data_IF_762737205643
#
_entry.id   IF_762737205643
#
_cell.length_a   1.000
_cell.length_b   1.000
_cell.length_c   1.000
_cell.angle_alpha   90.00
_cell.angle_beta   90.00
_cell.angle_gamma   90.00
#
_symmetry.space_group_name_H-M   'P 1'
#
loop_
_entity.id
_entity.type
_entity.pdbx_description
1 polymer ?
#
# COMPACT_ATOMS: atom_id res chain seq x y z
N UNK A 1 0.72 21.40 1.80
CA UNK A 1 0.37 20.91 3.24
C UNK A 1 1.90 21.55 3.70
N UNK A 2 2.11 22.21 4.78
CA UNK A 2 3.41 22.62 5.29
C UNK A 2 4.24 21.20 6.41
N UNK A 3 5.17 20.97 6.15
CA UNK A 3 5.84 19.92 6.78
C UNK A 3 5.22 19.46 8.17
N UNK A 4 4.63 20.12 9.10
CA UNK A 4 4.50 20.42 10.61
C UNK A 4 3.10 19.75 10.06
N UNK A 5 2.17 19.77 9.13
CA UNK A 5 0.88 19.25 9.50
C UNK A 5 1.42 18.08 8.56
N UNK A 6 2.24 17.92 7.35
CA UNK A 6 2.71 16.43 7.06
C UNK A 6 3.17 15.07 7.84
N UNK A 7 4.02 15.99 8.87
CA UNK A 7 4.42 15.05 10.37
C UNK A 7 3.11 14.44 11.19
N UNK A 8 2.29 15.50 11.22
CA UNK A 8 0.90 15.52 12.31
C UNK A 8 -0.11 14.69 11.41
N UNK A 9 -0.56 14.18 10.32
CA UNK A 9 -0.70 13.45 8.92
C UNK A 9 -0.01 12.16 9.16
N UNK A 10 1.50 12.10 9.37
CA UNK A 10 2.19 10.54 9.02
C UNK A 10 2.05 9.99 10.68
N UNK A 11 1.86 11.04 11.58
CA UNK A 11 1.38 10.41 13.04
C UNK A 11 0.11 9.89 13.39
N UNK A 12 -0.66 10.40 12.58
CA UNK A 12 -2.43 9.64 12.59
C UNK A 12 -2.34 8.69 11.55
N UNK A 13 -1.91 8.79 10.55
CA UNK A 13 -1.97 7.33 9.67
C UNK A 13 -0.91 6.20 10.07
N UNK A 14 0.14 6.09 11.28
CA UNK A 14 1.14 5.20 11.58
C UNK A 14 -0.07 4.92 13.14
N UNK A 15 -0.84 5.88 13.92
CA UNK A 15 -1.48 6.06 14.69
C UNK A 15 -2.67 4.42 14.05
N UNK A 16 -3.32 5.10 12.93
CA UNK A 16 -4.81 3.91 12.45
C UNK A 16 -3.83 2.57 12.08
N UNK A 17 -3.16 2.44 11.83
CA UNK A 17 -3.04 0.87 12.11
C UNK A 17 -2.54 0.01 13.49
N UNK A 18 -3.99 0.09 13.72
CA UNK A 18 -4.92 -0.79 14.94
C UNK A 18 -5.26 -1.61 14.29
N UNK A 19 -5.27 -3.35 15.56
CA UNK A 19 -6.25 -4.20 15.06
C UNK A 19 -7.69 -3.69 15.74
N UNK A 20 -7.98 -3.09 16.49
CA UNK A 20 -8.35 -2.66 17.40
C UNK A 20 -9.98 -1.88 16.46
N UNK A 21 -9.42 -0.91 15.55
CA UNK A 21 -9.90 -0.04 14.97
C UNK A 21 -9.70 -0.19 13.47
N UNK A 22 -9.72 -1.24 12.54
CA UNK A 22 -9.63 -1.52 11.26
C UNK A 22 -9.78 -0.52 9.97
N UNK A 23 -8.33 0.03 10.06
CA UNK A 23 -8.50 1.01 8.63
C UNK A 23 -8.79 0.11 7.46
N UNK A 24 -9.71 0.85 6.39
CA UNK A 24 -9.78 0.56 4.77
C UNK A 24 -9.12 1.47 4.32
N UNK A 25 -8.35 0.83 3.37
CA UNK A 25 -7.66 2.06 2.69
C UNK A 25 -7.63 1.64 0.94
N UNK A 26 -8.78 2.58 0.38
CA UNK A 26 -9.12 1.86 -1.00
C UNK A 26 -8.13 2.90 -1.94
N UNK A 27 -7.54 1.93 -2.73
CA UNK A 27 -6.57 2.38 -3.54
C UNK A 27 -7.07 2.95 -4.64
N UNK A 28 -6.54 4.45 -4.60
CA UNK A 28 -6.90 5.28 -6.08
C UNK A 28 -5.65 4.81 -7.31
N UNK A 29 -6.15 4.80 -8.64
CA UNK A 29 -5.48 5.03 -9.98
C UNK A 29 -5.47 6.16 -10.48
N UNK A 30 -5.97 7.36 -10.32
CA UNK A 30 -5.52 8.96 -11.08
C UNK A 30 -6.56 9.73 -9.64
N UNK A 31 -5.97 11.04 -10.10
CA UNK A 31 -6.74 11.99 -9.37
C UNK A 31 -7.91 11.75 -8.72
N UNK A 32 -9.03 11.81 -10.13
CA UNK A 32 -10.26 11.25 -10.49
C UNK A 32 -10.84 10.51 -8.94
N UNK A 33 -10.37 9.38 -9.49
CA UNK A 33 -10.59 8.61 -8.17
C UNK A 33 -10.15 8.55 -6.53
N UNK A 34 -9.16 9.32 -6.84
CA UNK A 34 -8.68 9.86 -5.50
C UNK A 34 -9.46 10.76 -5.11
N UNK A 35 -10.31 11.57 -5.71
CA UNK A 35 -11.15 12.77 -5.25
C UNK A 35 -12.38 12.16 -4.60
N UNK A 36 -12.71 11.48 -5.49
CA UNK A 36 -14.09 10.50 -5.34
C UNK A 36 -14.11 9.74 -3.80
N UNK A 37 -12.85 9.23 -3.73
CA UNK A 37 -12.45 8.58 -2.08
C UNK A 37 -12.19 9.47 -1.02
N UNK A 38 -11.61 10.72 -1.37
CA UNK A 38 -11.39 11.86 -0.30
C UNK A 38 -13.18 12.36 -0.11
N UNK A 39 -13.69 12.58 -0.53
CA UNK A 39 -15.00 13.32 -0.80
C UNK A 39 -16.06 12.41 0.19
N UNK A 40 -15.27 11.16 0.24
CA UNK A 40 -16.34 10.08 1.08
C UNK A 40 -15.99 9.64 2.14
N UNK A 41 -17.08 9.90 3.15
CA UNK A 41 -17.12 10.81 4.07
C UNK A 41 -16.31 9.40 5.08
N UNK A 42 -16.16 7.91 4.89
CA UNK A 42 -15.48 6.96 5.66
C UNK A 42 -14.14 6.62 5.30
N UNK A 43 -14.11 7.26 3.98
CA UNK A 43 -12.31 7.27 4.15
C UNK A 43 -11.94 7.62 4.67
N UNK A 44 -10.75 7.10 5.25
CA UNK A 44 -9.80 7.39 6.37
C UNK A 44 -8.38 7.52 5.63
N UNK A 45 -8.07 7.01 5.01
CA UNK A 45 -6.49 7.03 4.05
C UNK A 45 -6.73 7.05 2.50
N UNK A 46 -5.76 7.01 1.81
CA UNK A 46 -5.84 6.78 0.31
C UNK A 46 -4.92 5.44 0.35
N UNK A 47 -4.68 4.60 -0.83
CA UNK A 47 -3.75 3.80 -1.06
C UNK A 47 -3.32 4.28 -2.49
N UNK A 48 -2.29 4.08 -3.40
CA UNK A 48 -2.24 3.37 -4.44
C UNK A 48 -1.89 2.49 -4.72
N UNK A 49 -1.77 1.69 -5.73
CA UNK A 49 -1.40 0.31 -6.04
C UNK A 49 -0.96 -0.02 -7.25
N UNK A 50 0.92 -0.15 -7.65
CA UNK A 50 1.65 0.04 -8.39
C UNK A 50 0.91 -0.81 -10.02
N UNK A 51 0.12 -2.10 -9.68
CA UNK A 51 -0.30 -2.39 -11.24
C UNK A 51 -1.44 -1.68 -11.65
N UNK A 52 -2.59 -0.81 -10.96
CA UNK A 52 -3.26 0.38 -11.26
C UNK A 52 -2.58 1.34 -12.25
N UNK A 53 -1.15 1.74 -11.33
CA UNK A 53 -0.84 2.84 -12.17
C UNK A 53 -0.16 2.20 -13.66
N UNK A 54 0.65 1.32 -13.13
CA UNK A 54 1.09 0.93 -14.56
C UNK A 54 0.07 0.92 -16.01
N UNK A 55 -1.21 0.20 -15.44
CA UNK A 55 -1.76 -0.22 -16.76
C UNK A 55 -2.82 1.18 -16.93
N UNK A 56 -2.81 1.67 -15.98
CA UNK A 56 -3.38 3.70 -16.42
C UNK A 56 -2.31 4.26 -17.48
N UNK A 57 -1.05 4.39 -17.03
CA UNK A 57 -0.08 4.94 -18.02
C UNK A 57 -0.20 3.93 -19.21
N UNK A 58 -0.43 2.82 -19.37
CA UNK A 58 -0.07 1.88 -20.66
C UNK A 58 1.22 0.38 -20.30
N UNK A 59 1.82 0.59 -19.29
CA UNK A 59 2.83 0.17 -19.35
C UNK A 59 2.44 -0.91 -18.65
N UNK A 60 3.00 -2.56 -18.28
CA UNK A 60 2.67 -3.62 -17.49
C UNK A 60 3.46 -3.17 -16.07
N UNK A 61 2.76 -3.79 -15.18
CA UNK A 61 3.27 -3.80 -13.45
C UNK A 61 4.56 -3.80 -13.16
N UNK A 62 5.52 -4.92 -13.58
CA UNK A 62 6.65 -5.22 -14.14
C UNK A 62 7.46 -3.92 -14.07
N UNK A 63 7.24 -3.34 -15.55
CA UNK A 63 8.03 -2.36 -16.18
C UNK A 63 7.54 -0.88 -15.82
N UNK A 64 6.94 -0.81 -14.83
CA UNK A 64 6.48 0.39 -14.45
C UNK A 64 7.87 1.24 -13.79
N UNK A 65 8.22 2.53 -14.40
CA UNK A 65 9.56 2.84 -13.93
C UNK A 65 8.87 3.80 -13.00
N UNK A 66 10.00 4.41 -12.08
CA UNK A 66 10.09 5.29 -11.09
C UNK A 66 9.46 6.44 -11.38
N UNK A 67 10.31 6.82 -12.24
CA UNK A 67 9.11 8.21 -13.18
C UNK A 67 7.74 7.84 -13.66
N UNK A 68 7.32 6.99 -14.29
CA UNK A 68 6.36 6.62 -14.56
C UNK A 68 5.01 7.00 -13.38
N UNK A 69 5.77 6.14 -12.26
CA UNK A 69 4.81 6.15 -11.15
C UNK A 69 4.76 7.16 -10.62
N UNK A 70 5.94 7.83 -10.34
CA UNK A 70 5.90 9.27 -9.39
C UNK A 70 4.70 10.46 -10.41
N UNK A 71 4.77 10.22 -11.29
CA UNK A 71 3.99 11.00 -12.46
C UNK A 71 2.37 10.76 -12.01
N UNK A 72 2.12 9.03 -12.00
CA UNK A 72 0.73 8.52 -11.66
C UNK A 72 0.17 8.96 -10.41
N UNK A 73 1.33 8.31 -9.32
CA UNK A 73 0.92 9.04 -7.93
C UNK A 73 0.59 10.80 -7.79
N UNK A 74 1.08 11.61 -8.26
CA UNK A 74 1.06 12.94 -8.08
C UNK A 74 -0.64 13.61 -8.26
N UNK A 75 -1.29 13.30 -8.47
CA UNK A 75 -2.91 13.04 -8.86
C UNK A 75 -2.97 12.74 -7.20
N UNK A 76 -3.09 11.70 -7.29
CA UNK A 76 -3.54 11.12 -6.01
C UNK A 76 -3.19 11.55 -4.86
N UNK A 77 -1.68 11.95 -4.76
CA UNK A 77 -1.55 12.61 -3.33
C UNK A 77 -2.14 13.94 -3.41
N UNK A 78 -1.73 14.89 -4.49
CA UNK A 78 -2.29 16.10 -4.36
C UNK A 78 -4.26 16.04 -4.15
N UNK A 79 -4.88 14.77 -4.67
CA UNK A 79 -6.49 14.79 -4.42
C UNK A 79 -6.53 14.38 -2.69
N UNK A 80 -5.61 13.53 -2.25
CA UNK A 80 -5.54 13.24 -0.61
C UNK A 80 -5.52 14.33 0.22
N UNK A 81 -4.14 14.71 0.00
CA UNK A 81 -3.60 15.28 1.46
C UNK A 81 -4.12 17.31 0.74
N UNK A 82 -4.88 17.49 -0.44
CA UNK A 82 -5.37 18.94 0.45
C UNK A 82 -7.16 18.64 0.07
N UNK A 83 -8.00 17.28 0.20
CA UNK A 83 -9.13 17.19 0.31
C UNK A 83 -9.39 18.24 1.54
N UNK A 84 -10.57 18.72 1.47
CA UNK A 84 -11.39 19.34 2.34
C UNK A 84 -12.49 18.59 3.11
N UNK A 85 -13.19 19.28 4.43
CA UNK A 85 -12.28 20.10 5.30
C UNK A 85 -11.06 18.76 5.93
N UNK A 86 -10.71 17.72 5.83
CA UNK A 86 -10.29 16.68 6.59
C UNK A 86 -9.11 16.53 5.21
N UNK A 87 -7.79 16.50 5.14
CA UNK A 87 -7.13 15.79 4.49
C UNK A 87 -6.33 14.48 4.63
N UNK A 88 -6.84 13.50 4.16
CA UNK A 88 -6.74 12.22 3.97
C UNK A 88 -4.77 11.52 3.82
N UNK A 89 -4.48 10.97 4.65
CA UNK A 89 -3.31 10.41 4.80
C UNK A 89 -3.38 9.52 3.34
N UNK A 90 -1.89 9.67 2.45
CA UNK A 90 -1.47 9.02 1.05
C UNK A 90 -0.57 8.02 1.48
N UNK A 91 -0.65 6.72 1.02
CA UNK A 91 0.29 5.75 1.07
C UNK A 91 0.40 5.48 -0.55
N UNK A 92 1.57 4.97 -0.74
CA UNK A 92 2.21 4.92 -1.85
C UNK A 92 2.74 3.64 -2.19
N UNK A 93 2.16 2.92 -3.26
CA UNK A 93 3.21 1.24 -3.43
C UNK A 93 4.34 1.85 -4.67
N UNK A 94 5.16 1.71 -3.64
CA UNK A 94 6.54 1.97 -4.28
C UNK A 94 7.24 0.33 -4.91
N UNK A 95 6.83 -0.99 -5.42
CA UNK A 95 7.09 -2.11 -5.24
C UNK A 95 8.18 -2.21 -4.73
N UNK A 96 9.44 -2.79 -5.08
CA UNK A 96 10.66 -3.06 -4.78
C UNK A 96 11.53 -1.90 -4.50
N UNK A 97 11.09 -0.75 -4.60
CA UNK A 97 11.31 0.61 -4.23
C UNK A 97 12.58 0.82 -5.06
N UNK A 98 12.34 0.21 -6.63
CA UNK A 98 13.03 0.74 -7.60
C UNK A 98 14.18 -0.12 -7.29
N UNK A 99 15.12 -0.68 -7.12
CA UNK A 99 16.27 -0.82 -6.72
C UNK A 99 17.30 -0.17 -6.09
N UNK A 100 18.41 0.23 -6.68
CA UNK A 100 19.19 1.06 -6.39
C UNK A 100 18.88 2.64 -5.96
N UNK A 101 17.52 2.93 -6.24
CA UNK A 101 16.56 4.21 -6.46
C UNK A 101 16.00 4.43 -4.94
N UNK A 102 16.00 3.42 -3.72
CA UNK A 102 14.87 3.24 -2.88
C UNK A 102 15.29 4.80 -2.00
N UNK A 103 15.92 5.46 -1.78
CA UNK A 103 15.81 6.40 -0.73
C UNK A 103 15.49 8.07 -1.93
N UNK A 104 15.69 8.03 -3.35
CA UNK A 104 15.01 8.70 -4.00
C UNK A 104 13.72 8.88 -3.80
N UNK A 105 12.97 7.79 -4.57
CA UNK A 105 11.87 7.11 -4.46
C UNK A 105 10.92 7.42 -3.06
N UNK A 106 11.51 7.45 -2.20
CA UNK A 106 11.20 8.14 -1.02
C UNK A 106 10.76 9.35 -0.42
N UNK A 107 11.98 10.27 -0.54
CA UNK A 107 12.07 11.52 -0.78
C UNK A 107 11.09 11.99 -1.50
N UNK A 108 10.91 11.30 -3.14
CA UNK A 108 10.41 12.26 -3.79
C UNK A 108 8.41 11.77 -3.60
N UNK A 109 8.05 11.04 -2.82
CA UNK A 109 7.08 10.82 -2.69
C UNK A 109 6.50 11.51 -1.53
N UNK A 110 8.17 11.90 -0.98
CA UNK A 110 7.22 12.85 0.48
C UNK A 110 7.66 13.90 0.35
N UNK A 111 7.95 14.76 -0.48
CA UNK A 111 7.82 15.80 -1.44
C UNK A 111 6.66 16.38 -2.21
N UNK A 112 5.37 15.05 -2.74
CA UNK A 112 4.71 15.38 -2.94
C UNK A 112 3.73 15.43 -2.24
N UNK A 113 3.69 14.55 -0.84
CA UNK A 113 3.30 14.97 0.10
C UNK A 113 2.46 13.76 0.67
N UNK A 114 2.83 12.20 0.41
CA UNK A 114 2.72 11.16 0.93
C UNK A 114 3.10 10.88 2.15
N UNK A 115 2.20 10.26 2.97
CA UNK A 115 3.18 9.90 4.77
C UNK A 115 3.45 8.54 4.78
N UNK A 116 3.61 7.76 4.13
CA UNK A 116 3.19 6.09 3.83
C UNK A 116 3.99 5.72 2.67
N UNK A 117 4.57 4.14 2.47
CA UNK A 117 5.05 3.34 1.45
C UNK A 117 4.53 2.20 1.54
N UNK A 118 4.35 1.38 0.75
CA UNK A 118 5.05 0.09 0.68
C UNK A 118 6.07 -0.08 -0.49
N UNK A 119 7.01 -1.40 0.16
CA UNK A 119 8.57 -1.75 -0.05
C UNK A 119 8.10 -3.55 -0.26
N UNK A 120 8.46 -3.97 -1.29
CA UNK A 120 8.33 -5.12 -0.94
C UNK A 120 9.82 -5.74 -1.24
N UNK A 121 10.19 -6.67 -1.37
CA UNK A 121 11.45 -7.85 -0.87
C UNK A 121 11.82 -8.68 -2.33
N UNK A 122 11.19 -8.49 -3.27
CA UNK A 122 11.36 -8.93 -4.44
C UNK A 122 12.24 -8.21 -5.52
N UNK A 123 13.21 -8.48 -5.88
CA UNK A 123 14.73 -7.99 -6.68
C UNK A 123 13.92 -7.65 -8.19
N UNK A 124 13.88 -7.20 -8.35
CA UNK A 124 12.95 -7.37 -10.37
C UNK A 124 14.26 -7.22 -10.89
N UNK A 125 15.71 -6.95 -11.01
CA UNK A 125 16.83 -7.25 -11.53
C UNK A 125 17.06 -8.55 -11.50
N UNK A 126 17.03 -8.92 -9.97
CA UNK A 126 17.85 -10.42 -10.73
C UNK A 126 16.71 -11.44 -10.19
N UNK A 127 15.66 -11.34 -10.52
CA UNK A 127 13.73 -11.82 -10.60
C UNK A 127 14.36 -12.83 -9.40
N UNK A 128 14.43 -12.25 -8.00
CA UNK A 128 14.49 -13.18 -6.90
C UNK A 128 14.63 -12.55 -5.74
N UNK A 129 14.23 -12.79 -4.61
CA UNK A 129 14.19 -12.35 -3.00
C UNK A 129 15.50 -11.84 -2.74
N UNK A 130 15.61 -10.67 -2.15
CA UNK A 130 16.37 -10.07 -1.63
C UNK A 130 17.09 -11.17 -0.23
N UNK A 131 18.44 -11.13 0.39
CA UNK A 131 18.39 -11.95 1.42
C UNK A 131 17.53 -11.58 2.37
N UNK A 132 17.18 -12.13 3.52
CA UNK A 132 16.73 -11.27 4.76
C UNK A 132 17.31 -10.14 5.21
N UNK A 133 18.46 -10.14 5.46
CA UNK A 133 19.17 -9.24 6.13
C UNK A 133 19.06 -7.90 4.65
N UNK A 134 19.44 -8.29 4.11
CA UNK A 134 19.53 -7.02 2.81
C UNK A 134 17.79 -6.57 2.82
N UNK A 135 16.88 -7.30 2.83
CA UNK A 135 15.45 -6.52 2.95
C UNK A 135 15.13 -5.84 4.16
N UNK A 136 15.79 -6.43 5.30
CA UNK A 136 15.55 -6.09 6.77
C UNK A 136 16.65 -4.28 6.72
N UNK A 137 17.75 -4.07 6.27
CA UNK A 137 18.13 -3.00 5.65
C UNK A 137 17.67 -2.28 4.97
N UNK A 138 17.18 -2.53 3.53
CA UNK A 138 16.33 -1.93 3.03
C UNK A 138 15.08 -1.18 3.65
N UNK A 139 14.53 -1.87 4.69
CA UNK A 139 13.22 -1.27 5.36
C UNK A 139 14.02 -0.48 6.48
N UNK A 140 15.08 -0.54 7.14
CA UNK A 140 16.06 0.33 7.76
C UNK A 140 16.29 1.67 7.21
N UNK A 141 16.71 1.21 5.87
CA UNK A 141 16.93 2.61 5.17
C UNK A 141 15.92 3.13 4.90
N UNK A 142 14.85 2.40 4.42
CA UNK A 142 13.45 3.14 3.94
C UNK A 142 12.83 3.83 5.28
N UNK A 143 13.15 3.32 6.35
CA UNK A 143 12.64 4.22 7.73
C UNK A 143 13.98 5.14 8.36
N UNK A 144 15.11 5.21 7.89
CA UNK A 144 16.24 5.76 7.80
C UNK A 144 15.91 7.14 7.14
N UNK A 145 15.87 7.25 5.94
CA UNK A 145 15.42 8.18 4.83
C UNK A 145 13.67 8.80 5.13
N UNK A 146 13.55 8.26 6.71
CA UNK A 146 12.23 8.38 7.22
C UNK A 146 11.64 8.29 8.40
N UNK A 147 12.65 8.45 9.46
CA UNK A 147 12.54 9.34 10.49
C UNK A 147 13.18 10.64 9.54
N UNK A 148 13.38 10.89 8.73
CA UNK A 148 12.80 11.90 7.81
C UNK A 148 12.00 11.03 6.49
N UNK A 149 11.05 10.85 7.27
CA UNK A 149 9.30 10.12 6.70
C UNK A 149 9.49 8.60 5.97
N UNK A 150 8.96 7.76 6.80
CA UNK A 150 9.15 6.23 5.58
C UNK A 150 8.74 4.77 6.86
N UNK A 151 8.23 3.54 5.85
CA UNK A 151 7.74 2.24 5.92
C UNK A 151 8.85 0.80 5.90
N UNK A 152 7.43 -0.13 5.49
CA UNK A 152 7.97 -1.26 4.96
C UNK A 152 7.25 -2.87 4.88
N UNK A 153 7.73 -4.35 4.10
CA UNK A 153 7.01 -5.31 4.35
C UNK A 153 6.85 -6.51 3.61
N UNK A 154 6.78 -7.68 2.91
CA UNK A 154 6.83 -9.40 3.52
C UNK A 154 7.27 -10.42 2.21
N UNK A 155 7.04 -11.89 2.47
CA UNK A 155 6.43 -13.16 2.14
C UNK A 155 7.39 -13.91 2.43
N UNK A 156 6.13 -15.77 2.60
CA UNK A 156 6.34 -17.05 2.43
C UNK A 156 6.13 -17.87 3.87
N UNK A 157 4.81 -17.65 5.00
CA UNK A 157 4.30 -18.24 5.94
C UNK A 157 5.59 -17.89 6.93
N UNK A 158 6.66 -19.44 7.48
CA UNK A 158 7.37 -19.71 8.27
C UNK A 158 8.66 -18.15 7.80
N UNK A 159 9.13 -18.19 6.80
CA UNK A 159 9.80 -16.91 5.95
C UNK A 159 9.38 -15.49 6.17
N UNK A 160 8.23 -15.53 5.97
CA UNK A 160 7.17 -14.11 6.31
C UNK A 160 7.23 -13.86 7.56
N UNK A 161 7.33 -14.71 8.39
CA UNK A 161 6.73 -14.65 9.94
C UNK A 161 8.52 -13.87 10.80
N UNK A 162 9.22 -15.01 10.29
CA UNK A 162 10.88 -14.43 10.04
C UNK A 162 11.29 -13.35 9.81
N UNK A 163 10.42 -12.86 8.47
CA UNK A 163 10.96 -11.18 7.80
C UNK A 163 10.23 -10.35 8.34
N UNK A 164 8.91 -10.49 8.42
CA UNK A 164 7.72 -9.82 9.07
C UNK A 164 8.19 -9.00 10.55
N UNK A 165 8.80 -10.22 11.48
CA UNK A 165 9.24 -9.89 12.98
C UNK A 165 10.84 -9.26 12.71
N UNK A 166 11.43 -9.14 11.69
CA UNK A 166 12.65 -8.22 11.38
C UNK A 166 11.93 -6.64 10.94
N UNK A 167 11.01 -6.93 9.97
CA UNK A 167 10.50 -5.20 9.37
C UNK A 167 9.89 -4.55 10.45
N UNK A 168 9.16 -5.21 11.14
CA UNK A 168 8.17 -4.58 12.59
C UNK A 168 9.54 -4.09 13.37
N UNK A 169 10.50 -5.74 13.93
CA UNK A 169 12.08 -4.63 14.72
C UNK A 169 12.51 -3.47 14.11
N UNK A 170 12.92 -3.08 12.62
CA UNK A 170 13.48 -2.28 11.83
C UNK A 170 12.17 -1.17 11.88
N UNK A 171 11.16 -1.11 12.54
CA UNK A 171 9.86 -0.33 12.89
C UNK A 171 9.37 -0.37 11.47
N UNK A 172 8.83 -0.78 10.58
CA UNK A 172 7.45 -0.85 9.92
C UNK A 172 6.45 -1.20 10.42
N UNK A 173 5.38 -0.36 10.12
CA UNK A 173 4.14 -0.20 10.73
C UNK A 173 3.00 -1.52 10.98
N UNK A 174 3.06 -2.08 9.92
CA UNK A 174 2.54 -3.19 9.47
C UNK A 174 3.13 -4.16 8.21
N UNK A 175 3.06 -5.15 8.42
CA UNK A 175 3.79 -6.14 7.46
C UNK A 175 2.24 -6.71 6.57
N UNK A 176 2.77 -7.33 5.25
CA UNK A 176 1.64 -7.50 4.22
C UNK A 176 2.44 -8.61 3.44
N UNK A 177 1.70 -9.89 3.66
CA UNK A 177 1.92 -10.53 2.90
C UNK A 177 0.84 -10.96 1.68
N UNK A 178 1.84 -10.51 0.29
CA UNK A 178 1.45 -10.95 -1.05
C UNK A 178 0.80 -12.20 -1.46
N UNK A 179 1.71 -13.21 -1.36
CA UNK A 179 0.54 -14.21 -1.68
C UNK A 179 1.34 -15.11 -2.36
N UNK A 180 1.51 -14.47 -3.01
CA UNK A 180 3.14 -14.97 -4.50
C UNK A 180 1.73 -15.48 -5.50
N UNK A 181 0.85 -14.53 -5.95
CA UNK A 181 -0.39 -14.57 -6.75
C UNK A 181 -1.38 -15.26 -6.47
N UNK A 182 -1.20 -16.16 -5.42
CA UNK A 182 -2.65 -17.10 -4.53
C UNK A 182 -2.88 -15.46 -3.45
N UNK A 183 -4.56 -16.02 -3.44
CA UNK A 183 -4.61 -15.12 -2.06
C UNK A 183 -4.61 -16.22 -0.78
N UNK A 184 -3.91 -14.94 0.42
CA UNK A 184 -3.78 -15.83 2.09
C UNK A 184 -5.27 -16.15 2.19
N UNK A 185 -5.01 -17.24 2.76
CA UNK A 185 -6.12 -17.91 3.27
C UNK A 185 -6.34 -17.78 5.16
N UNK A 186 -7.72 -17.85 5.28
CA UNK A 186 -7.70 -17.40 6.55
C UNK A 186 -7.04 -18.38 7.45
N UNK A 187 -6.96 -19.60 7.51
CA UNK A 187 -6.13 -19.70 8.17
C UNK A 187 -4.28 -19.59 8.30
N UNK A 188 -4.35 -18.97 7.16
CA UNK A 188 -2.98 -18.36 7.41
C UNK A 188 -3.06 -17.18 7.92
N UNK A 189 -3.98 -16.18 7.72
CA UNK A 189 -4.20 -14.77 7.95
C UNK A 189 -4.20 -15.04 9.82
N UNK A 190 -4.83 -15.88 10.49
CA UNK A 190 -4.78 -16.10 11.69
C UNK A 190 -3.61 -16.41 12.57
N UNK A 191 -2.60 -17.04 11.35
CA UNK A 191 -1.21 -17.67 11.98
C UNK A 191 -0.12 -16.20 11.79
N UNK A 192 -0.47 -15.71 10.79
CA UNK A 192 0.30 -14.00 10.81
C UNK A 192 -0.14 -12.86 11.45
N UNK A 193 -1.31 -12.83 11.61
CA UNK A 193 -2.04 -12.00 13.38
C UNK A 193 -1.33 -12.44 14.54
N UNK A 194 -1.26 -13.93 14.49
CA UNK A 194 -0.80 -14.30 16.23
C UNK A 194 0.57 -13.53 16.23
N UNK A 195 1.76 -14.15 15.12
CA UNK A 195 3.08 -14.06 14.58
C UNK A 195 3.45 -12.44 14.65
N UNK A 196 2.65 -11.72 14.07
CA UNK A 196 2.66 -10.30 14.19
C UNK A 196 2.19 -9.17 15.31
N UNK A 197 1.39 -10.01 16.20
CA UNK A 197 0.95 -9.50 16.82
C UNK A 197 0.14 -8.47 16.89
N UNK A 198 -1.20 -8.66 15.48
CA UNK A 198 -1.81 -8.16 14.32
C UNK A 198 -1.60 -7.03 13.73
N UNK A 199 -0.35 -6.60 13.67
CA UNK A 199 0.34 -5.65 12.51
C UNK A 199 0.55 -6.14 11.14
N UNK A 200 -0.81 -6.76 10.74
CA UNK A 200 -0.89 -7.32 9.34
C UNK A 200 -1.99 -6.60 8.73
N UNK A 201 -1.30 -5.92 7.24
CA UNK A 201 -2.56 -5.53 6.34
C UNK A 201 -2.63 -6.82 4.95
N UNK A 202 -4.48 -6.91 5.20
CA UNK A 202 -4.26 -7.85 4.33
C UNK A 202 -5.08 -7.44 2.96
N UNK A 203 -4.83 -7.55 1.92
CA UNK A 203 -5.51 -7.14 0.46
C UNK A 203 -6.76 -7.76 0.26
N UNK A 204 -7.94 -7.15 0.34
CA UNK A 204 -9.05 -7.55 0.61
C UNK A 204 -9.66 -7.68 -1.05
N UNK A 205 -10.22 -9.14 -1.39
CA UNK A 205 -10.46 -9.16 -2.59
C UNK A 205 -12.59 -9.03 -2.95
N UNK A 206 -12.22 -8.19 -4.05
CA UNK A 206 -13.80 -7.55 -4.56
C UNK A 206 -14.96 -8.30 -5.43
N UNK A 207 -14.51 -9.44 -4.79
CA UNK A 207 -14.99 -10.51 -5.23
C UNK A 207 -16.04 -11.89 -4.51
N UNK A 208 -17.31 -12.18 -5.24
CA UNK A 208 -17.69 -13.07 -4.32
C UNK A 208 -17.05 -14.87 -3.93
N UNK A 209 -17.18 -15.50 -2.83
CA UNK A 209 -16.35 -16.22 -2.14
C UNK A 209 -15.11 -16.19 -1.49
N UNK A 210 -15.19 -14.81 -1.31
CA UNK A 210 -13.95 -14.34 -0.35
C UNK A 210 -14.34 -13.68 0.95
N UNK A 211 -13.10 -13.55 1.99
CA UNK A 211 -14.10 -12.70 2.85
C UNK A 211 -14.32 -11.56 3.01
N UNK A 212 -15.48 -10.96 3.51
CA UNK A 212 -15.77 -9.19 3.99
C UNK A 212 -15.07 -8.82 4.75
N UNK A 213 -15.24 -7.59 4.95
CA UNK A 213 -14.79 -6.90 6.28
C UNK A 213 -14.92 -7.05 7.23
N UNK A 214 -16.27 -7.98 8.12
CA UNK A 214 -16.62 -8.19 8.82
C UNK A 214 -15.55 -9.68 9.31
N UNK A 215 -15.71 -9.95 8.39
CA UNK A 215 -14.79 -11.37 8.52
C UNK A 215 -12.91 -11.43 8.62
N UNK A 216 -12.61 -10.18 8.16
CA UNK A 216 -11.35 -9.54 8.02
C UNK A 216 -11.10 -8.89 9.44
N UNK A 217 -12.06 -8.25 9.92
CA UNK A 217 -11.88 -7.51 11.07
C UNK A 217 -11.82 -8.62 12.70
N UNK A 218 -12.62 -9.68 12.38
CA UNK A 218 -12.98 -10.82 13.26
C UNK A 218 -11.44 -11.48 13.34
N UNK A 219 -10.82 -11.32 12.35
CA UNK A 219 -9.28 -12.41 11.97
C UNK A 219 -7.99 -11.54 13.02
N UNK A 220 -8.15 -9.88 13.37
CA UNK A 220 -7.18 -9.10 14.30
C UNK A 220 -6.29 -8.10 13.05
N UNK A 221 -6.43 -8.15 12.50
CA UNK A 221 -5.45 -7.41 11.60
C UNK A 221 -5.91 -5.91 12.05
N UNK A 222 -4.63 -5.19 11.46
CA UNK A 222 -3.73 -4.04 11.45
C UNK A 222 -4.46 -3.06 10.42
N UNK A 223 -4.58 -3.71 9.00
CA UNK A 223 -4.66 -2.78 7.51
C UNK A 223 -5.56 -3.78 6.68
N UNK A 224 -6.14 -3.09 5.93
CA UNK A 224 -7.22 -3.54 4.99
C UNK A 224 -6.57 -2.84 3.67
N UNK A 225 -6.14 -3.61 2.75
CA UNK A 225 -5.82 -3.03 1.14
C UNK A 225 -6.79 -3.72 -0.14
N UNK A 226 -6.86 -3.11 -0.93
CA UNK A 226 -7.65 -3.31 -2.14
C UNK A 226 -7.17 -4.08 -3.57
N UNK A 227 -5.52 -2.95 -3.87
CA UNK A 227 -5.03 -3.74 -4.31
C UNK A 227 -5.63 -2.84 -5.72
N UNK A 228 -5.42 -3.91 -6.94
CA UNK A 228 -6.08 -3.33 -8.16
C UNK A 228 -7.73 -3.48 -8.24
N UNK A 229 -8.49 -3.83 -7.23
CA UNK A 229 -9.43 -4.61 -7.16
C UNK A 229 -10.43 -3.69 -7.63
N UNK A 230 -10.64 -1.78 -7.25
CA UNK A 230 -11.49 -0.89 -7.46
C UNK A 230 -11.56 -0.61 -9.25
N UNK A 231 -9.52 -0.62 -8.94
CA UNK A 231 -9.24 -0.02 -10.68
C UNK A 231 -10.26 -1.11 -11.94
N UNK A 232 -9.83 -2.67 -11.57
CA UNK A 232 -10.22 -3.44 -12.30
C UNK A 232 -12.40 -3.24 -12.65
N UNK A 233 -12.97 -2.82 -11.57
CA UNK A 233 -14.57 -3.06 -11.33
C UNK A 233 -14.82 -1.45 -11.99
N UNK A 234 -13.61 -0.59 -12.00
CA UNK A 234 -14.20 0.43 -12.63
C UNK A 234 -13.97 0.45 -14.51
N UNK A 235 -13.13 -0.30 -14.65
CA UNK A 235 -12.84 -0.53 -16.07
C UNK A 235 -14.12 -1.54 -16.26
N UNK A 236 -14.19 -2.35 -16.15
CA UNK A 236 -14.97 -3.14 -16.14
C UNK A 236 -17.15 -2.48 -16.15
N UNK A 237 -17.00 -1.74 -15.65
CA UNK A 237 -18.24 -0.37 -16.25
C UNK A 237 -18.07 -0.25 -17.27
N UNK A 238 -16.89 0.70 -17.05
CA UNK A 238 -16.48 1.22 -18.52
C UNK A 238 -16.28 1.09 -20.04
N UNK A 239 -16.37 -0.70 -19.59
CA UNK A 239 -16.20 -1.11 -20.96
C UNK A 239 -17.23 -1.64 -21.56
N UNK A 240 -18.49 -2.15 -20.11
CA UNK A 240 -19.95 -2.84 -20.81
C UNK A 240 -20.78 -1.18 -21.08
N UNK A 241 -20.58 0.16 -20.44
CA UNK A 241 -21.00 0.83 -20.69
C UNK A 241 -20.51 1.58 -22.78
N UNK A 242 -19.28 1.32 -22.58
CA UNK A 242 -18.89 1.81 -23.84
C UNK A 242 -19.58 0.57 -25.23
N UNK A 243 -19.44 -1.08 -24.98
CA UNK A 243 -19.90 -1.80 -25.26
C UNK A 243 -21.21 -1.27 -25.54
N UNK A 244 -22.20 -0.57 -24.82
CA UNK A 244 -23.74 -0.38 -25.12
C UNK A 244 -23.44 0.47 -26.11
N UNK A 245 -22.92 1.45 -26.65
CA UNK A 245 -22.74 2.51 -27.37
C UNK A 245 -21.85 2.05 -28.47
N UNK A 246 -21.07 1.60 -28.99
CA UNK A 246 -20.48 1.08 -29.68
C UNK A 246 -21.07 0.21 -30.83
#
# INVERSE_FOLDING_TARGET
MDRTQQNLLAQKFAAMHNPKDLPMLCNAFDGGSARALASHPRAKAIASASYSIAISCGSADNDLTLEENLAGVKGIIAAGVNAQPHPKPVTIDLQDGYGSHLERAIEEIIKLGAVGCNIEDFNRETNALWSVEEAAQRVARAKQTAARCGGGAEVGLDAAIKRGKAYLAAGATTVFVWGGGRVVQSAEIKTLVKEFGGLLNVSMQLREGFLNKQEIQALGVARVSMGPGLYTKALNAFSSEADAIL
#
